data_IF_197027740519
#
_entry.id   IF_197027740519
#
_cell.length_a   1.000
_cell.length_b   1.000
_cell.length_c   1.000
_cell.angle_alpha   90.00
_cell.angle_beta   90.00
_cell.angle_gamma   90.00
#
_symmetry.space_group_name_H-M   'P 1'
#
loop_
_entity.id
_entity.type
_entity.pdbx_description
1 polymer ?
#
# COMPACT_ATOMS: atom_id res chain seq x y z
N UNK A 1 12.84 -12.31 8.84
CA UNK A 1 12.09 -12.67 7.65
C UNK A 1 10.63 -11.98 7.94
N UNK A 2 10.83 -11.06 7.17
CA UNK A 2 9.59 -10.43 6.66
C UNK A 2 8.67 -10.85 5.86
N UNK A 3 7.41 -10.09 5.71
CA UNK A 3 6.06 -10.12 4.42
C UNK A 3 6.33 -9.00 4.02
N UNK A 4 6.74 -9.11 2.76
CA UNK A 4 6.72 -7.60 2.32
C UNK A 4 5.08 -7.31 1.35
N UNK A 5 4.82 -6.08 1.53
CA UNK A 5 3.85 -5.24 0.65
C UNK A 5 3.77 -3.98 -0.01
N UNK A 6 3.37 -3.93 -0.80
CA UNK A 6 3.88 -2.38 -1.68
C UNK A 6 2.40 -2.10 -1.99
N UNK A 7 2.16 -0.94 -1.85
CA UNK A 7 0.71 -0.08 -2.56
C UNK A 7 1.74 1.08 -3.23
N UNK A 8 1.38 1.04 -4.29
CA UNK A 8 1.69 2.12 -5.66
C UNK A 8 0.64 2.80 -6.21
N UNK A 9 0.79 4.07 -6.47
CA UNK A 9 -0.33 5.09 -6.77
C UNK A 9 0.26 6.00 -7.70
N UNK A 10 -1.00 6.48 -8.94
CA UNK A 10 -0.44 7.65 -9.53
C UNK A 10 -0.90 8.15 -8.96
N UNK A 11 -0.02 9.60 -8.67
CA UNK A 11 -0.38 10.80 -7.77
C UNK A 11 1.11 11.52 -8.05
N UNK A 12 0.50 12.93 -8.24
CA UNK A 12 0.96 14.27 -8.53
C UNK A 12 1.71 14.44 -7.23
N UNK A 13 1.05 13.63 -5.81
CA UNK A 13 2.09 14.04 -4.66
C UNK A 13 3.30 13.30 -4.65
N UNK A 14 4.23 14.04 -3.81
CA UNK A 14 5.75 13.32 -3.88
C UNK A 14 5.29 12.32 -3.04
N UNK A 15 6.28 11.38 -2.88
CA UNK A 15 6.33 9.88 -2.28
C UNK A 15 5.98 10.07 -0.67
N UNK A 16 7.09 11.13 -0.37
CA UNK A 16 6.70 11.49 1.19
C UNK A 16 5.67 12.04 1.68
N UNK A 17 4.52 12.95 1.01
CA UNK A 17 3.39 13.08 0.94
C UNK A 17 2.44 12.01 1.13
N UNK A 18 2.72 11.16 0.45
CA UNK A 18 1.83 9.58 1.11
C UNK A 18 2.39 8.70 2.29
N UNK A 19 3.47 9.31 2.71
CA UNK A 19 3.74 8.46 3.62
C UNK A 19 2.97 9.35 4.79
N UNK A 20 3.55 10.98 4.41
CA UNK A 20 2.45 11.31 5.86
C UNK A 20 1.00 11.42 5.73
N UNK A 21 0.33 11.51 4.94
CA UNK A 21 -1.27 10.43 4.83
C UNK A 21 -1.22 9.29 5.49
N UNK A 22 -0.51 8.47 4.84
CA UNK A 22 -0.33 6.75 5.46
C UNK A 22 -0.32 7.21 7.57
N UNK A 23 0.77 7.73 7.16
CA UNK A 23 1.49 7.91 9.20
C UNK A 23 0.22 8.53 10.20
N UNK A 24 -0.44 9.69 9.37
CA UNK A 24 -1.28 10.47 10.03
C UNK A 24 -2.56 9.61 10.18
N UNK A 25 -2.85 8.67 9.69
CA UNK A 25 -4.17 7.99 9.59
C UNK A 25 -3.98 7.12 11.08
N UNK A 26 -2.75 6.07 11.17
CA UNK A 26 -2.31 5.76 11.89
C UNK A 26 -1.76 6.36 13.23
N UNK A 27 -1.93 7.68 13.41
CA UNK A 27 -1.06 8.27 14.60
C UNK A 27 0.19 8.28 14.53
N UNK A 28 1.20 7.94 13.65
CA UNK A 28 2.11 7.80 13.73
C UNK A 28 2.96 8.70 13.04
N UNK A 29 4.32 9.31 13.92
CA UNK A 29 5.26 10.15 13.49
C UNK A 29 6.21 10.15 12.74
N UNK A 30 6.39 10.56 11.11
CA UNK A 30 7.94 10.19 10.65
C UNK A 30 8.82 9.83 10.88
N UNK A 31 9.75 9.24 10.35
CA UNK A 31 11.49 8.98 11.77
C UNK A 31 11.95 10.49 10.84
N UNK A 32 12.48 11.17 11.28
CA UNK A 32 13.28 12.85 10.55
C UNK A 32 14.87 11.89 10.41
N UNK A 33 15.06 10.57 10.62
CA UNK A 33 16.31 10.41 10.09
C UNK A 33 16.35 10.45 8.59
N UNK A 34 17.55 10.85 7.63
CA UNK A 34 17.26 10.51 5.88
C UNK A 34 19.00 9.30 6.04
N UNK A 35 18.29 8.39 5.37
CA UNK A 35 19.39 7.59 4.31
C UNK A 35 20.81 8.20 4.22
N UNK A 36 21.91 7.76 4.12
CA UNK A 36 22.93 8.42 3.16
C UNK A 36 22.81 8.91 2.28
N UNK A 37 21.46 8.49 1.41
CA UNK A 37 20.96 9.47 0.27
C UNK A 37 20.25 10.32 0.24
N UNK A 38 19.89 10.92 1.32
CA UNK A 38 18.64 12.32 1.83
C UNK A 38 17.51 11.77 1.57
N UNK A 39 17.20 9.90 1.37
CA UNK A 39 15.95 9.55 1.48
C UNK A 39 15.34 9.47 3.32
N UNK A 40 13.79 9.75 3.16
CA UNK A 40 13.18 9.74 4.66
C UNK A 40 13.97 8.02 5.55
N UNK A 41 14.22 7.76 6.44
CA UNK A 41 14.17 6.00 7.37
C UNK A 41 13.20 5.68 6.95
N UNK A 42 13.14 4.33 7.18
CA UNK A 42 11.55 3.49 7.57
C UNK A 42 11.14 3.70 9.08
N UNK A 43 10.36 4.61 8.65
CA UNK A 43 9.45 4.32 9.97
C UNK A 43 9.03 3.47 10.36
N UNK A 44 9.26 3.25 11.89
CA UNK A 44 8.66 1.91 12.65
C UNK A 44 7.29 2.20 13.24
N UNK A 45 6.08 1.11 12.79
CA UNK A 45 4.98 0.77 13.40
C UNK A 45 5.14 -0.57 14.13
N UNK A 46 3.55 -0.58 14.92
CA UNK A 46 3.25 -1.46 15.51
C UNK A 46 3.53 -3.03 14.47
N UNK A 47 4.65 -3.79 14.38
CA UNK A 47 4.35 -4.72 13.87
C UNK A 47 5.66 -4.78 12.35
N UNK A 48 5.20 -3.57 12.35
CA UNK A 48 6.01 -3.38 10.69
C UNK A 48 6.80 -2.03 10.52
N UNK A 49 7.44 -2.31 9.61
CA UNK A 49 7.96 -0.92 8.70
C UNK A 49 7.91 -0.34 8.08
N UNK A 50 7.45 1.22 7.50
CA UNK A 50 7.44 1.40 6.61
C UNK A 50 7.79 2.34 5.29
N UNK A 51 7.72 2.18 4.64
CA UNK A 51 8.53 3.87 3.81
C UNK A 51 7.85 3.93 2.71
N UNK A 52 8.86 5.04 1.65
CA UNK A 52 8.00 5.98 0.74
C UNK A 52 9.54 6.52 -0.62
N UNK A 53 8.81 5.98 -1.88
CA UNK A 53 9.96 6.43 -2.66
C UNK A 53 8.90 6.35 -3.73
N UNK A 54 9.89 6.09 -5.17
CA UNK A 54 9.42 6.36 -6.60
C UNK A 54 8.97 4.86 -7.15
N UNK A 55 8.21 5.03 -7.71
CA UNK A 55 7.93 3.28 -8.28
C UNK A 55 8.75 3.46 -9.45
N UNK A 56 9.52 2.33 -9.39
CA UNK A 56 10.93 2.15 -9.88
C UNK A 56 10.12 1.25 -11.68
N UNK A 57 10.97 2.03 -12.65
CA UNK A 57 10.44 1.56 -14.07
C UNK A 57 10.36 -0.11 -14.24
N UNK A 58 10.67 -1.00 -13.21
CA UNK A 58 10.19 -2.26 -13.85
C UNK A 58 8.56 -2.45 -13.07
N UNK A 59 8.85 -2.00 -12.19
CA UNK A 59 7.39 -2.22 -11.19
C UNK A 59 6.35 -1.34 -12.58
N UNK A 60 6.54 -0.39 -12.61
CA UNK A 60 5.96 0.61 -13.23
C UNK A 60 5.25 -0.74 -14.88
N UNK A 61 6.23 -1.39 -15.29
CA UNK A 61 5.99 -1.88 -16.81
C UNK A 61 5.32 -3.25 -16.19
N UNK A 62 5.06 -4.04 -14.60
CA UNK A 62 4.76 -4.76 -14.00
C UNK A 62 3.37 -4.69 -14.16
N UNK A 63 2.68 -3.62 -13.28
CA UNK A 63 1.92 -2.87 -12.97
C UNK A 63 0.99 -2.29 -14.21
N UNK A 64 2.10 -1.89 -15.48
CA UNK A 64 1.24 -1.49 -16.47
C UNK A 64 0.32 -2.86 -17.08
N UNK A 65 1.22 -3.61 -17.35
CA UNK A 65 1.13 -5.07 -18.43
C UNK A 65 0.14 -5.71 -17.29
N UNK A 66 0.07 -6.01 -16.08
CA UNK A 66 -0.97 -6.94 -15.43
C UNK A 66 -1.83 -6.21 -14.85
N UNK A 67 -2.27 -4.98 -14.82
CA UNK A 67 -3.07 -3.90 -14.38
C UNK A 67 -3.29 -3.13 -15.04
N UNK A 68 -2.85 -2.49 -16.07
CA UNK A 68 -2.56 -1.26 -16.61
C UNK A 68 -3.40 -0.09 -15.41
N UNK A 69 -2.04 0.24 -14.60
CA UNK A 69 -2.11 1.24 -14.26
C UNK A 69 -0.63 1.91 -13.98
N UNK A 70 -0.21 3.23 -14.25
CA UNK A 70 1.33 3.77 -14.03
C UNK A 70 1.18 4.49 -13.13
N UNK A 71 1.95 4.35 -11.83
CA UNK A 71 1.79 4.34 -10.38
C UNK A 71 3.21 5.61 -10.60
N UNK A 72 3.05 6.63 -9.63
CA UNK A 72 4.87 7.51 -9.58
C UNK A 72 5.07 7.22 -8.33
N UNK A 73 4.63 6.70 -7.48
CA UNK A 73 5.09 6.26 -6.09
C UNK A 73 4.24 5.29 -5.41
N UNK A 74 4.99 4.99 -4.50
CA UNK A 74 4.76 3.76 -3.46
C UNK A 74 5.10 3.73 -2.37
N UNK A 75 4.30 3.16 -1.10
CA UNK A 75 4.82 2.88 0.03
C UNK A 75 4.99 1.06 0.04
N UNK A 76 6.00 0.87 0.62
CA UNK A 76 6.75 -0.24 1.08
C UNK A 76 6.53 -0.82 2.68
N UNK A 77 5.75 -2.21 2.91
CA UNK A 77 5.15 -2.18 3.74
C UNK A 77 6.25 -3.80 4.52
N UNK A 78 6.94 -3.61 5.27
CA UNK A 78 7.60 -4.99 5.58
C UNK A 78 7.20 -5.10 7.11
N UNK A 79 6.35 -6.39 7.44
CA UNK A 79 5.96 -7.18 8.30
C UNK A 79 6.62 -7.54 8.83
N UNK A 80 6.86 -8.13 10.45
CA UNK A 80 7.34 -8.80 11.15
C UNK A 80 6.79 -9.85 11.01
N UNK A 81 6.81 -11.10 10.92
CA UNK A 81 6.17 -12.91 10.92
C UNK A 81 6.11 -12.86 12.19
N UNK A 82 6.89 -12.12 13.49
CA UNK A 82 6.89 -12.56 14.61
C UNK A 82 5.81 -11.56 15.43
N UNK A 83 5.78 -10.95 15.26
CA UNK A 83 5.07 -9.94 15.51
C UNK A 83 3.13 -10.25 15.19
N UNK A 84 2.44 -9.24 16.21
CA UNK A 84 0.88 -9.52 15.64
C UNK A 84 0.54 -8.96 14.59
N UNK A 85 0.92 -10.50 13.78
CA UNK A 85 0.37 -9.62 12.14
C UNK A 85 -0.86 -9.63 11.62
N UNK A 86 -1.87 -9.91 12.48
CA UNK A 86 -3.10 -9.28 12.02
C UNK A 86 -3.43 -7.96 12.36
N UNK A 87 -2.84 -7.59 13.01
CA UNK A 87 -3.13 -5.75 13.56
C UNK A 87 -1.86 -5.13 12.69
N UNK A 88 -0.98 -5.68 12.39
CA UNK A 88 0.06 -4.95 11.15
C UNK A 88 -0.60 -4.70 10.24
N UNK A 89 -0.99 -6.08 9.51
CA UNK A 89 -1.99 -6.27 8.27
C UNK A 89 -2.89 -5.20 8.23
N UNK A 90 -3.38 -4.68 9.58
CA UNK A 90 -4.80 -3.91 9.21
C UNK A 90 -4.67 -2.74 9.23
N UNK A 91 -3.40 -2.52 10.07
CA UNK A 91 -2.56 -0.48 10.17
C UNK A 91 -2.45 -0.61 8.58
N UNK A 92 -1.41 -1.40 8.19
CA UNK A 92 -1.23 -1.44 6.29
C UNK A 92 -2.42 -1.08 5.51
N UNK A 93 -3.40 -1.79 5.76
CA UNK A 93 -5.04 -1.44 5.17
C UNK A 93 -5.12 0.08 4.91
N UNK A 94 -5.06 0.27 6.24
CA UNK A 94 -5.70 1.33 6.90
C UNK A 94 -5.29 2.70 6.44
N UNK A 95 -3.58 2.81 6.30
CA UNK A 95 -2.96 3.70 5.43
C UNK A 95 -3.06 3.36 4.03
N UNK A 96 -3.14 2.67 3.75
CA UNK A 96 -3.27 2.75 2.15
C UNK A 96 -4.93 2.81 1.76
N UNK A 97 -6.15 2.59 2.51
CA UNK A 97 -7.26 2.77 2.34
C UNK A 97 -7.44 4.72 2.57
N UNK A 98 -6.34 4.96 3.67
CA UNK A 98 -6.73 6.53 3.75
C UNK A 98 -5.81 7.19 2.43
N UNK A 99 -4.98 6.85 2.20
CA UNK A 99 -4.28 7.15 0.78
C UNK A 99 -5.12 7.62 -0.27
N UNK A 100 -5.78 6.17 -0.30
CA UNK A 100 -6.95 6.39 -1.45
C UNK A 100 -8.05 7.42 -0.86
N UNK A 101 -8.17 7.51 0.16
CA UNK A 101 -9.27 8.85 0.09
C UNK A 101 -8.97 10.09 -0.25
N UNK A 102 -7.71 10.40 -0.52
CA UNK A 102 -6.93 11.61 -0.35
C UNK A 102 -6.54 11.85 -1.56
N UNK A 103 -6.05 10.60 -2.75
CA UNK A 103 -5.70 11.08 -3.59
C UNK A 103 -6.38 10.46 -4.59
N UNK A 104 -6.61 10.54 -5.95
CA UNK A 104 -7.54 10.31 -6.48
C UNK A 104 -7.16 9.36 -7.61
N UNK A 105 -5.35 9.02 -7.99
CA UNK A 105 -5.45 8.33 -9.05
C UNK A 105 -5.30 6.62 -9.23
N UNK A 106 -5.28 6.24 -9.80
CA UNK A 106 -5.42 4.28 -9.87
C UNK A 106 -3.94 3.87 -8.95
N UNK A 107 -4.54 2.59 -8.36
CA UNK A 107 -3.74 2.36 -7.32
C UNK A 107 -3.56 0.52 -7.59
N UNK A 108 -3.13 0.25 -6.75
CA UNK A 108 -2.12 -1.19 -6.33
C UNK A 108 -2.06 -1.88 -5.55
N UNK A 109 -2.33 -2.49 -4.67
CA UNK A 109 -1.44 -3.29 -3.14
C UNK A 109 -1.48 -4.52 -3.75
N UNK A 110 -0.10 -4.74 -3.44
CA UNK A 110 0.98 -6.77 -3.87
C UNK A 110 1.08 -6.47 -2.46
N UNK A 111 1.33 -7.92 -2.91
CA UNK A 111 1.76 -8.79 -1.63
C UNK A 111 3.46 -9.38 -2.26
N UNK A 112 4.15 -9.49 -2.06
CA UNK A 112 5.40 -10.07 -2.60
C UNK A 112 5.62 -10.10 -3.83
N UNK A 113 5.30 -8.35 -4.55
CA UNK A 113 5.47 -8.13 -5.95
C UNK A 113 4.81 -9.00 -6.34
N UNK A 114 3.61 -9.83 -6.60
CA UNK A 114 3.26 -11.17 -7.07
C UNK A 114 1.40 -10.97 -7.17
N UNK A 115 1.25 -11.42 -5.21
CA UNK A 115 -0.46 -11.13 -5.52
C UNK A 115 -1.17 -9.92 -5.28
N UNK A 116 -1.94 -9.89 -5.69
CA UNK A 116 -3.17 -8.43 -6.18
C UNK A 116 -3.74 -8.84 -5.01
N UNK A 117 -3.92 -7.83 -4.16
CA UNK A 117 -4.71 -7.28 -2.90
C UNK A 117 -5.96 -6.98 -2.84
N UNK A 118 -5.58 -5.30 -3.55
CA UNK A 118 -6.66 -4.59 -4.25
C UNK A 118 -5.90 -3.70 -5.33
N UNK A 119 -6.99 -3.14 -5.83
CA UNK A 119 -6.64 -2.28 -7.07
C UNK A 119 -7.54 -0.98 -7.31
N UNK A 120 -7.29 0.18 -7.72
CA UNK A 120 -8.30 0.89 -7.95
C UNK A 120 -7.86 1.13 -9.45
N UNK A 121 -8.63 1.40 -10.01
CA UNK A 121 -8.71 1.47 -11.87
C UNK A 121 -9.88 2.30 -12.37
N UNK A 122 -9.70 3.38 -12.68
CA UNK A 122 -10.60 4.24 -13.35
C UNK A 122 -11.55 4.71 -12.38
N UNK A 123 -11.17 5.42 -11.37
CA UNK A 123 -11.99 5.26 -10.39
C UNK A 123 -12.71 4.52 -9.36
N UNK A 124 -12.94 2.95 -9.85
CA UNK A 124 -13.64 1.79 -9.14
C UNK A 124 -12.48 1.04 -8.34
N UNK A 125 -12.75 0.44 -7.27
CA UNK A 125 -12.06 -0.04 -6.22
C UNK A 125 -12.61 -1.24 -6.00
N UNK A 126 -11.41 -2.11 -6.51
CA UNK A 126 -11.45 -4.01 -6.40
C UNK A 126 -10.98 -4.23 -5.19
N UNK A 127 -11.02 -5.58 -4.80
CA UNK A 127 -10.76 -6.00 -3.57
C UNK A 127 -10.62 -7.47 -3.90
N UNK A 128 -9.64 -8.00 -3.35
CA UNK A 128 -9.19 -9.75 -4.06
C UNK A 128 -10.07 -10.31 -3.14
N UNK A 129 -10.90 -11.38 -3.61
CA UNK A 129 -11.93 -12.32 -2.83
C UNK A 129 -11.12 -13.57 -2.17
N UNK A 130 -10.21 -14.13 -2.66
CA UNK A 130 -9.20 -14.98 -2.52
C UNK A 130 -8.36 -15.54 -1.54
N UNK A 131 -7.87 -14.37 -1.16
CA UNK A 131 -6.66 -14.30 -0.36
C UNK A 131 -6.84 -14.30 1.22
N UNK A 132 -8.36 -13.94 1.73
CA UNK A 132 -8.38 -14.39 2.98
C UNK A 132 -8.10 -12.55 3.25
N UNK A 133 -7.69 -12.02 3.24
CA UNK A 133 -6.99 -10.25 3.34
C UNK A 133 -8.51 -9.80 4.04
N UNK A 134 -9.42 -9.79 3.23
CA UNK A 134 -10.52 -8.87 3.75
C UNK A 134 -11.51 -9.74 4.12
N UNK A 135 -11.40 -9.84 5.51
CA UNK A 135 -12.47 -10.55 6.67
C UNK A 135 -13.59 -9.16 7.04
N UNK A 136 -14.37 -9.54 7.13
CA UNK A 136 -15.48 -8.96 7.91
C UNK A 136 -15.33 -7.56 8.37
N UNK A 137 -13.89 -7.41 9.55
CA UNK A 137 -13.89 -6.38 10.17
C UNK A 137 -13.03 -5.74 9.20
N UNK A 138 -12.15 -5.92 8.57
CA UNK A 138 -11.64 -5.74 7.32
C UNK A 138 -12.35 -4.68 6.09
N UNK A 139 -13.01 -5.04 6.24
CA UNK A 139 -14.41 -4.39 4.92
C UNK A 139 -14.56 -3.33 5.65
N UNK A 140 -15.39 -3.33 6.76
CA UNK A 140 -15.96 -2.48 7.73
C UNK A 140 -14.74 -0.93 7.38
N UNK A 141 -13.59 -1.21 7.24
CA UNK A 141 -12.52 -0.54 7.42
C UNK A 141 -12.66 0.75 5.60
N UNK A 142 -13.43 -0.19 4.91
CA UNK A 142 -13.85 0.21 3.64
C UNK A 142 -14.85 0.96 3.44
N UNK A 143 -14.51 2.26 3.52
CA UNK A 143 -15.56 3.42 3.40
C UNK A 143 -15.95 4.21 2.11
N UNK A 144 -15.43 3.21 1.21
CA UNK A 144 -15.81 3.38 -0.72
C UNK A 144 -16.48 2.46 -1.40
N UNK A 145 -16.82 2.43 -2.11
CA UNK A 145 -17.75 1.74 -3.01
C UNK A 145 -16.49 0.58 -3.43
N UNK A 146 -16.87 -0.80 -3.23
CA UNK A 146 -16.05 -1.66 -3.83
C UNK A 146 -16.93 -2.72 -4.49
N UNK A 147 -15.81 -3.57 -5.60
CA UNK A 147 -16.23 -4.50 -5.83
C UNK A 147 -15.48 -5.95 -5.97
N UNK A 148 -15.94 -6.71 -4.91
CA UNK A 148 -14.82 -8.17 -4.96
C UNK A 148 -14.48 -8.71 -6.26
N UNK A 149 -13.23 -8.97 -6.15
CA UNK A 149 -13.02 -9.72 -7.83
C UNK A 149 -11.54 -10.53 -7.37
N UNK A 150 -11.51 -11.50 -8.39
CA UNK A 150 -10.57 -12.49 -8.35
C UNK A 150 -9.46 -11.82 -9.09
N UNK A 151 -8.22 -11.60 -9.13
CA UNK A 151 -7.06 -11.05 -9.82
C UNK A 151 -6.44 -12.17 -10.40
N UNK A 152 -5.71 -11.89 -11.56
CA UNK A 152 -4.31 -12.77 -11.44
C UNK A 152 -3.08 -12.55 -10.50
N UNK A 153 -1.94 -13.46 -10.64
CA UNK A 153 -0.73 -13.59 -10.23
C UNK A 153 -0.04 -12.66 -10.85
N UNK A 154 0.49 -11.44 -10.73
CA UNK A 154 1.56 -10.54 -11.54
C UNK A 154 2.57 -11.65 -11.92
#
# INVERSE_FOLDING_TARGET
MSLDYRFSIASALEAQELLKLALAELHLTPEERLTSEGEPMETQGPGFLVSAGPTSALEKAILQEGLSIEPTAALSFSIDKFSDRARAVTAMLQAGLAVLRHVPGDAGLVFNGETVLLLRQGGHLFLDARTGLWTPERLKLVNMPYTQKDFPVL
#
